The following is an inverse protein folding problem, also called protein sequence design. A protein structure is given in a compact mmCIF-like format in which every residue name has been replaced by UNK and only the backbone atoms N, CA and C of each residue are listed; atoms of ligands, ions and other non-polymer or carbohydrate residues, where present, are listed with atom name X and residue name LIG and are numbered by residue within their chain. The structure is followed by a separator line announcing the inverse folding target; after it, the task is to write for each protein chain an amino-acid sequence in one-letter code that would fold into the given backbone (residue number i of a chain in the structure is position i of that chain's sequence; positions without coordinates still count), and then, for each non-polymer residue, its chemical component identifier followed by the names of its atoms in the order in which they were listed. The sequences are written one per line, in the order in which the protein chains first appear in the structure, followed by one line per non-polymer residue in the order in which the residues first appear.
data_IF_497108954175
#
_entry.id   IF_497108954175
#
_cell.length_a   1.000
_cell.length_b   1.000
_cell.length_c   1.000
_cell.angle_alpha   90.00
_cell.angle_beta   90.00
_cell.angle_gamma   90.00
#
_symmetry.space_group_name_H-M   'P 1'
#
loop_
_entity.id
_entity.type
_entity.pdbx_description
1 polymer ?
#
# COMPACT_ATOMS: atom_id res chain seq x y z
N UNK A 1 -3.35 -6.42 3.08
CA UNK A 1 -2.96 -5.10 2.99
C UNK A 1 -1.17 -4.87 3.02
N UNK A 2 -0.54 -5.91 3.61
CA UNK A 2 0.66 -5.81 3.50
C UNK A 2 1.57 -5.70 2.24
N UNK A 3 1.32 -6.66 1.19
CA UNK A 3 2.03 -6.85 0.06
C UNK A 3 1.50 -5.23 -0.66
N UNK A 4 0.12 -5.14 -0.57
CA UNK A 4 -0.87 -3.93 -1.22
C UNK A 4 0.43 -2.27 -0.85
N UNK A 5 0.29 -2.62 0.48
CA UNK A 5 1.27 -1.71 0.85
C UNK A 5 2.64 -1.46 0.27
N UNK A 6 3.52 -2.88 0.47
CA UNK A 6 4.78 -2.96 0.06
C UNK A 6 5.20 -2.95 -1.79
N UNK A 7 3.94 -2.92 -2.10
CA UNK A 7 4.36 -2.87 -3.59
C UNK A 7 4.30 -1.36 -3.68
N UNK A 8 3.11 -0.36 -2.93
CA UNK A 8 3.32 0.82 -3.29
C UNK A 8 4.22 1.63 -2.98
N UNK A 9 4.93 1.01 -1.53
CA UNK A 9 6.33 1.64 -1.46
C UNK A 9 6.97 1.41 -2.23
N UNK A 10 7.50 0.97 -3.17
CA UNK A 10 8.10 -0.04 -3.64
C UNK A 10 7.89 0.80 -5.15
N UNK A 11 7.07 1.44 -5.63
CA UNK A 11 6.69 2.47 -7.06
C UNK A 11 7.09 3.44 -6.43
N UNK A 12 7.08 3.89 -5.33
CA UNK A 12 7.30 5.20 -4.93
C UNK A 12 8.82 5.78 -4.75
N UNK A 13 9.53 4.41 -4.09
CA UNK A 13 11.10 4.21 -4.35
C UNK A 13 11.41 4.07 -5.50
N UNK A 14 10.66 3.37 -6.29
CA UNK A 14 11.28 3.35 -8.39
C UNK A 14 11.23 4.58 -8.60
N UNK A 15 10.47 5.46 -8.55
CA UNK A 15 10.25 6.85 -8.67
C UNK A 15 11.57 8.07 -8.50
N UNK A 16 11.00 7.76 -7.01
CA UNK A 16 12.63 8.63 -6.39
C UNK A 16 14.25 8.41 -7.15
N UNK A 17 14.13 7.09 -7.00
CA UNK A 17 14.98 6.69 -7.76
C UNK A 17 15.50 6.95 -9.14
N UNK A 18 14.88 6.63 -9.93
CA UNK A 18 14.70 7.26 -11.06
C UNK A 18 14.81 9.07 -11.37
N UNK A 19 14.38 9.47 -10.52
CA UNK A 19 14.27 11.36 -10.92
C UNK A 19 15.80 11.19 -10.36
N UNK A 20 16.75 10.88 -9.46
CA UNK A 20 18.20 11.27 -9.22
C UNK A 20 19.12 10.24 -9.70
N UNK A 21 18.47 9.83 -11.08
CA UNK A 21 19.40 8.63 -11.54
C UNK A 21 20.33 7.38 -10.50
N UNK A 22 19.67 7.01 -9.08
CA UNK A 22 20.04 5.97 -8.65
C UNK A 22 19.29 4.61 -9.21
N UNK A 23 20.11 4.17 -9.59
CA UNK A 23 19.95 2.77 -10.31
C UNK A 23 20.85 1.32 -9.46
N UNK A 24 20.89 1.85 -8.06
CA UNK A 24 21.22 0.95 -6.84
C UNK A 24 20.20 -0.64 -7.20
N UNK A 25 18.81 -0.59 -6.90
CA UNK A 25 18.22 -2.01 -6.93
C UNK A 25 17.44 -2.25 -8.41
N UNK A 26 18.04 -1.49 -9.32
CA UNK A 26 17.54 -1.56 -10.98
C UNK A 26 18.64 -2.52 -11.62
N UNK A 27 19.20 -3.30 -11.53
CA UNK A 27 20.43 -4.08 -12.34
C UNK A 27 20.00 -3.59 -13.74
N UNK A 28 18.80 -3.74 -14.44
CA UNK A 28 18.32 -4.45 -16.22
C UNK A 28 18.13 -3.02 -16.37
N UNK A 29 17.40 -1.40 -15.56
CA UNK A 29 17.89 -0.45 -15.63
C UNK A 29 19.19 -0.11 -15.98
N UNK A 30 20.36 -0.32 -15.70
CA UNK A 30 21.77 -0.35 -15.20
C UNK A 30 22.16 -0.64 -16.78
N UNK A 31 22.00 -2.23 -16.39
CA UNK A 31 22.60 -2.64 -18.15
C UNK A 31 22.18 -1.88 -19.18
N UNK A 32 20.84 -1.54 -19.29
CA UNK A 32 20.80 -0.56 -20.18
C UNK A 32 21.40 0.83 -20.37
N UNK A 33 21.40 1.53 -19.48
CA UNK A 33 22.83 2.75 -19.42
C UNK A 33 24.28 2.08 -20.11
N UNK A 34 24.58 1.05 -19.34
CA UNK A 34 25.41 0.65 -19.50
C UNK A 34 26.14 0.05 -20.76
N UNK A 35 24.95 -0.13 -21.84
CA UNK A 35 24.66 -0.66 -23.30
C UNK A 35 24.20 0.94 -24.33
N UNK A 36 24.36 1.90 -23.40
CA UNK A 36 23.81 3.01 -24.46
C UNK A 36 24.81 4.16 -23.44
N UNK A 37 25.84 4.23 -24.10
CA UNK A 37 26.86 5.08 -23.03
C UNK A 37 26.65 6.54 -23.32
N UNK A 38 26.36 7.14 -24.31
CA UNK A 38 26.12 8.58 -25.23
C UNK A 38 25.00 9.22 -24.21
N UNK A 39 24.70 9.08 -22.99
CA UNK A 39 24.34 10.55 -22.18
C UNK A 39 22.88 10.34 -22.48
N UNK A 40 22.19 9.67 -23.54
CA UNK A 40 20.91 9.51 -24.56
C UNK A 40 19.92 8.97 -23.70
N UNK A 41 20.45 7.90 -22.24
CA UNK A 41 18.97 7.73 -21.48
C UNK A 41 18.75 8.76 -20.18
N UNK A 42 17.97 9.73 -20.67
CA UNK A 42 17.35 10.05 -19.16
C UNK A 42 16.33 8.96 -18.65
N UNK A 43 16.14 8.08 -17.99
CA UNK A 43 15.23 6.99 -17.27
C UNK A 43 13.87 7.85 -16.77
N UNK A 44 14.33 9.15 -16.43
CA UNK A 44 13.77 10.28 -15.30
C UNK A 44 12.54 10.96 -16.53
N UNK A 45 13.14 11.45 -17.65
CA UNK A 45 12.85 12.09 -18.53
C UNK A 45 11.76 11.06 -19.40
N UNK A 46 12.08 10.19 -19.70
CA UNK A 46 11.23 8.80 -20.10
C UNK A 46 10.43 8.14 -19.76
N UNK A 47 10.42 7.65 -18.39
CA UNK A 47 9.56 6.71 -17.35
C UNK A 47 8.77 7.38 -16.78
N UNK A 48 9.31 9.23 -15.80
CA UNK A 48 8.44 9.32 -14.72
C UNK A 48 7.35 9.42 -14.96
N UNK A 49 6.46 9.91 -16.20
CA UNK A 49 5.22 10.46 -16.55
C UNK A 49 4.30 8.49 -16.46
N UNK A 50 4.90 7.74 -16.63
CA UNK A 50 4.37 6.33 -17.36
C UNK A 50 4.26 5.98 -15.58
N UNK A 51 5.76 6.12 -14.69
CA UNK A 51 5.40 5.58 -13.76
C UNK A 51 4.06 6.27 -12.50
N UNK A 52 3.80 7.50 -12.54
CA UNK A 52 2.97 8.13 -11.83
C UNK A 52 1.77 7.69 -12.34
N UNK A 53 1.59 7.68 -13.79
CA UNK A 53 0.20 6.80 -13.78
C UNK A 53 0.03 5.55 -13.47
N UNK A 54 1.00 4.36 -13.48
CA UNK A 54 0.80 3.21 -12.67
C UNK A 54 0.42 3.35 -11.53
N UNK A 55 1.29 4.75 -10.29
CA UNK A 55 1.07 4.53 -9.25
C UNK A 55 -0.10 5.02 -9.43
N UNK A 56 -0.97 6.12 -9.70
CA UNK A 56 -2.61 6.77 -9.86
C UNK A 56 -3.25 5.66 -10.01
N UNK A 57 -3.38 4.49 -10.64
CA UNK A 57 -3.72 3.65 -11.35
C UNK A 57 -4.18 2.44 -9.97
N UNK A 58 -3.16 2.28 -9.59
CA UNK A 58 -2.42 1.26 -8.52
C UNK A 58 -3.51 1.90 -6.75
N UNK A 59 -3.28 3.04 -6.69
CA UNK A 59 -4.15 3.53 -5.54
C UNK A 59 -5.43 3.58 -5.89
N UNK A 60 -6.25 3.82 -7.12
CA UNK A 60 -7.56 3.92 -7.67
C UNK A 60 -8.05 2.46 -7.11
N UNK A 61 -7.41 1.52 -8.03
CA UNK A 61 -7.58 -0.16 -7.89
C UNK A 61 -7.66 -0.58 -6.34
N UNK A 62 -7.04 0.15 -5.51
CA UNK A 62 -6.69 -0.76 -4.08
C UNK A 62 -7.35 0.29 -3.09
N UNK A 63 -7.76 1.55 -3.81
CA UNK A 63 -8.36 2.25 -2.86
C UNK A 63 -9.66 1.82 -2.05
N UNK A 64 -10.61 1.11 -1.73
CA UNK A 64 -11.45 0.68 -0.88
C UNK A 64 -10.60 -0.35 0.24
N UNK A 65 -9.27 -0.67 0.00
CA UNK A 65 -8.81 -1.54 1.43
C UNK A 65 -8.45 -0.56 2.13
N UNK A 66 -8.05 0.99 1.65
CA UNK A 66 -8.13 2.26 2.55
C UNK A 66 -9.22 2.35 3.07
N UNK A 67 -10.44 2.30 2.79
CA UNK A 67 -11.48 2.49 3.28
C UNK A 67 -12.23 1.33 4.40
N UNK A 68 -11.93 0.35 3.34
CA UNK A 68 -12.01 -0.67 4.90
C UNK A 68 -11.02 -0.96 5.94
N UNK A 69 -9.94 -0.35 6.47
CA UNK A 69 -8.66 -0.89 6.83
C UNK A 69 -9.60 -0.42 8.77
N UNK A 70 -10.42 0.28 8.74
CA UNK A 70 -10.56 0.13 10.49
C UNK A 70 -11.44 -1.06 10.10
N UNK A 71 -12.71 -1.36 9.53
CA UNK A 71 -13.49 -2.45 9.50
C UNK A 71 -12.63 -3.58 9.54
N UNK A 72 -11.58 -4.00 8.54
CA UNK A 72 -10.57 -4.97 8.41
C UNK A 72 -9.80 -5.14 10.87
N UNK A 73 -9.34 -4.05 10.84
CA UNK A 73 -9.33 -3.87 12.36
C UNK A 73 -10.32 -4.89 13.27
N UNK A 74 -11.51 -3.93 13.23
CA UNK A 74 -12.48 -4.76 13.91
C UNK A 74 -12.55 -6.18 13.47
N UNK A 75 -12.64 -6.55 12.14
CA UNK A 75 -13.07 -8.01 12.07
C UNK A 75 -12.14 -8.84 12.39
N UNK A 76 -10.88 -8.65 12.46
CA UNK A 76 -10.15 -9.08 12.99
C UNK A 76 -9.93 -9.98 14.33
N UNK A 77 -10.19 -8.72 14.97
CA UNK A 77 -10.53 -9.01 16.87
C UNK A 77 -11.34 -8.11 17.69
N UNK A 78 -12.86 -8.62 16.71
CA UNK A 78 -14.14 -8.19 17.81
C UNK A 78 -14.32 -8.02 18.91
N UNK A 79 -13.63 -8.94 19.47
CA UNK A 79 -13.75 -9.20 21.10
C UNK A 79 -13.22 -8.13 22.13
N UNK A 80 -11.57 -7.36 21.60
CA UNK A 80 -10.98 -6.70 22.15
C UNK A 80 -11.59 -5.52 21.72
N UNK A 81 -12.42 -5.17 20.86
CA UNK A 81 -12.75 -3.92 20.40
C UNK A 81 -12.65 -3.16 21.34
N UNK A 82 -12.41 -1.28 21.63
CA UNK A 82 -13.43 -0.90 22.26
C UNK A 82 -14.49 -0.10 21.86
N UNK A 83 -16.09 -0.68 22.38
CA UNK A 83 -17.23 -0.37 21.79
C UNK A 83 -17.59 0.69 21.25
N UNK A 84 -17.04 1.80 22.08
CA UNK A 84 -17.76 3.53 22.40
C UNK A 84 -16.46 3.69 21.10
N UNK A 85 -15.45 3.75 20.21
CA UNK A 85 -14.81 3.83 19.80
C UNK A 85 -14.97 3.36 17.77
N UNK A 86 -16.05 2.24 18.17
CA UNK A 86 -16.60 1.75 16.86
C UNK A 86 -17.98 2.47 16.64
N UNK A 87 -18.41 2.39 15.25
CA UNK A 87 -19.32 2.92 14.36
C UNK A 87 -20.55 2.37 15.18
N UNK A 88 -21.42 3.36 15.35
CA UNK A 88 -22.96 3.12 15.98
C UNK A 88 -23.60 2.54 15.48
N UNK A 89 -23.95 2.18 14.13
CA UNK A 89 -24.03 0.20 13.70
C UNK A 89 -23.16 -0.94 14.00
N UNK A 90 -22.53 -0.69 14.56
CA UNK A 90 -21.71 -2.42 15.40
C UNK A 90 -21.82 -2.25 16.93
N UNK A 91 -22.08 -1.21 17.45
CA UNK A 91 -21.92 -0.88 18.90
C UNK A 91 -22.62 -2.06 19.67
N UNK A 92 -24.00 -2.25 19.13
CA UNK A 92 -25.13 -2.99 20.11
C UNK A 92 -24.63 -4.23 19.61
N UNK A 93 -24.42 -4.69 18.65
CA UNK A 93 -24.05 -6.44 18.06
C UNK A 93 -22.57 -6.80 18.60
N UNK A 94 -21.90 -5.76 19.30
CA UNK A 94 -20.55 -5.88 20.15
C UNK A 94 -20.68 -6.32 21.71
N UNK A 95 -21.79 -5.06 21.65
CA UNK A 95 -22.06 -5.28 23.48
C UNK A 95 -22.48 -7.37 23.34
N UNK A 96 -23.03 -7.50 22.62
CA UNK A 96 -24.25 -9.03 22.62
C UNK A 96 -22.30 -10.09 22.30
N UNK A 97 -21.98 -9.74 21.49
CA UNK A 97 -20.95 -10.20 20.98
C UNK A 97 -19.63 -10.93 21.44
N UNK A 98 -19.57 -9.33 22.56
CA UNK A 98 -18.56 -9.64 23.56
C UNK A 98 -18.66 -10.18 25.17
N UNK A 99 -20.62 -10.24 25.41
CA UNK A 99 -20.86 -10.20 26.64
C UNK A 99 -20.67 -12.00 26.67
N UNK A 100 -20.72 -12.30 24.83
CA UNK A 100 -21.24 -13.91 25.30
C UNK A 100 -19.73 -14.96 25.33
N UNK A 101 -18.94 -13.93 25.21
CA UNK A 101 -17.41 -14.97 25.46
C UNK A 101 -16.73 -14.98 26.70
N UNK A 102 -17.94 -14.90 27.98
CA UNK A 102 -17.58 -15.24 29.66
C UNK A 102 -16.74 -16.49 29.54
N UNK A 103 -17.18 -17.32 28.50
CA UNK A 103 -17.41 -18.60 28.67
C UNK A 103 -16.90 -19.98 28.02
N UNK A 104 -15.30 -19.91 26.97
CA UNK A 104 -14.58 -20.53 26.72
C UNK A 104 -12.75 -20.61 26.91
N UNK A 105 -13.06 -21.59 28.19
CA UNK A 105 -11.97 -21.53 28.64
C UNK A 105 -10.79 -22.08 27.90
#
# INVERSE_FOLDING_TARGET
MSNVNGFRNKLKLFLSNIEINDLTYFKHCREVVDEFPDDLIDFSMMFKTNIKEIMDEFDRRFVDFDRMKDSIVLYRNPMNSVIEQQESKYQMELCDLQADNINVR
#
